data_IF_360929278122
#
_entry.id   IF_360929278122
#
_cell.length_a   1.000
_cell.length_b   1.000
_cell.length_c   1.000
_cell.angle_alpha   90.00
_cell.angle_beta   90.00
_cell.angle_gamma   90.00
#
_symmetry.space_group_name_H-M   'P 1'
#
loop_
_entity.id
_entity.type
_entity.pdbx_description
1 polymer ?
#
# COMPACT_ATOMS: atom_id res chain seq x y z
N UNK A 1 -5.90 24.41 -28.35
CA UNK A 1 -5.45 24.03 -27.23
C UNK A 1 -6.59 23.28 -25.56
N UNK A 2 -7.77 23.38 -26.37
CA UNK A 2 -8.74 22.74 -25.11
C UNK A 2 -8.85 21.29 -25.43
N UNK A 3 -8.62 20.66 -26.81
CA UNK A 3 -9.04 19.24 -27.16
C UNK A 3 -7.91 18.36 -26.62
N UNK A 4 -6.94 18.67 -26.22
CA UNK A 4 -5.72 17.86 -25.91
C UNK A 4 -6.11 17.53 -24.08
N UNK A 5 -6.56 18.63 -24.04
CA UNK A 5 -6.60 18.52 -22.52
C UNK A 5 -8.34 16.88 -21.98
N UNK A 6 -8.91 17.64 -22.95
CA UNK A 6 -10.60 16.72 -22.48
C UNK A 6 -10.37 14.54 -22.85
N UNK A 7 -8.87 14.91 -23.84
CA UNK A 7 -8.86 13.44 -24.44
C UNK A 7 -7.90 12.89 -23.16
N UNK A 8 -6.51 13.36 -22.05
CA UNK A 8 -6.01 13.44 -21.25
C UNK A 8 -6.94 13.26 -20.00
N UNK A 9 -8.01 14.12 -19.52
CA UNK A 9 -8.68 13.62 -18.84
C UNK A 9 -9.47 12.33 -19.17
N UNK A 10 -10.05 12.55 -20.35
CA UNK A 10 -11.02 11.18 -20.47
C UNK A 10 -10.16 9.99 -20.58
N UNK A 11 -8.96 9.81 -20.96
CA UNK A 11 -8.18 8.87 -21.05
C UNK A 11 -7.88 8.19 -19.07
N UNK A 12 -7.84 9.50 -18.52
CA UNK A 12 -7.79 8.98 -16.87
C UNK A 12 -8.85 8.54 -15.92
N UNK A 13 -9.64 9.11 -16.73
CA UNK A 13 -11.11 8.57 -16.12
C UNK A 13 -11.36 6.87 -16.03
N UNK A 14 -10.94 7.10 -17.82
CA UNK A 14 -11.27 5.30 -18.22
C UNK A 14 -9.85 4.14 -18.07
N UNK A 15 -9.13 5.00 -17.52
CA UNK A 15 -7.88 3.71 -16.96
C UNK A 15 -8.59 3.57 -14.52
N UNK A 16 -9.03 5.07 -14.92
CA UNK A 16 -9.75 4.47 -13.43
C UNK A 16 -11.03 3.69 -12.93
N UNK A 17 -12.05 3.92 -13.80
CA UNK A 17 -13.25 2.78 -14.35
C UNK A 17 -12.89 1.68 -15.00
N UNK A 18 -11.89 1.44 -15.77
CA UNK A 18 -11.84 -0.11 -16.13
C UNK A 18 -11.10 -0.87 -14.91
N UNK A 19 -10.85 -0.31 -13.63
CA UNK A 19 -10.38 -1.17 -12.23
C UNK A 19 -11.90 -1.60 -11.75
N UNK A 20 -13.05 -1.09 -12.04
CA UNK A 20 -14.26 -1.03 -11.21
C UNK A 20 -15.23 -2.23 -12.50
N UNK A 21 -15.25 -2.41 -13.31
CA UNK A 21 -15.98 -3.37 -14.13
C UNK A 21 -15.11 -4.56 -14.81
N UNK A 22 -15.37 -5.30 -14.98
CA UNK A 22 -14.22 -6.36 -16.02
C UNK A 22 -15.13 -6.77 -17.00
N UNK A 23 -15.52 -6.24 -17.73
CA UNK A 23 -16.43 -5.97 -19.15
C UNK A 23 -15.87 -5.29 -20.01
N UNK A 24 -14.39 -4.84 -20.35
CA UNK A 24 -13.79 -4.52 -21.32
C UNK A 24 -13.55 -5.33 -22.48
N UNK A 25 -14.06 -5.52 -23.68
CA UNK A 25 -13.54 -6.64 -24.72
C UNK A 25 -12.10 -6.23 -25.12
N UNK A 26 -11.42 -7.39 -24.71
CA UNK A 26 -9.76 -7.22 -25.00
C UNK A 26 -8.62 -6.72 -24.15
N UNK A 27 -9.22 -6.35 -22.85
CA UNK A 27 -8.59 -5.47 -22.31
C UNK A 27 -8.80 -6.99 -20.71
N UNK A 28 -7.83 -8.28 -20.91
CA UNK A 28 -7.95 -8.89 -19.85
C UNK A 28 -7.61 -8.86 -18.39
N UNK A 29 -8.45 -8.37 -17.52
CA UNK A 29 -8.00 -8.12 -16.28
C UNK A 29 -7.31 -9.30 -15.37
N UNK A 30 -6.14 -9.38 -15.58
CA UNK A 30 -5.43 -10.35 -14.70
C UNK A 30 -5.73 -10.32 -13.19
N UNK A 31 -6.94 -11.25 -12.77
CA UNK A 31 -6.79 -11.38 -11.52
C UNK A 31 -6.00 -11.98 -10.62
N UNK A 32 -4.91 -11.39 -10.21
CA UNK A 32 -3.67 -11.64 -10.22
C UNK A 32 -4.49 -12.36 -8.49
N UNK A 33 -3.96 -13.28 -8.22
CA UNK A 33 -4.79 -13.99 -6.96
C UNK A 33 -3.52 -12.94 -6.15
N UNK A 34 -3.48 -13.15 -4.58
CA UNK A 34 -2.39 -12.82 -3.84
C UNK A 34 -1.35 -14.10 -3.82
N UNK A 35 -0.18 -13.60 -3.26
CA UNK A 35 1.01 -14.48 -3.11
C UNK A 35 1.15 -14.45 -1.92
N UNK A 36 1.40 -15.89 -1.00
CA UNK A 36 1.44 -15.80 0.35
C UNK A 36 2.57 -16.51 0.31
N UNK A 37 3.34 -15.64 1.26
CA UNK A 37 5.10 -16.20 1.85
C UNK A 37 4.87 -17.03 2.86
N UNK A 38 3.71 -16.88 3.82
CA UNK A 38 3.79 -17.37 5.20
C UNK A 38 3.86 -16.44 5.82
N UNK A 39 2.78 -16.82 6.80
CA UNK A 39 2.59 -15.69 8.22
C UNK A 39 4.09 -15.08 8.47
N UNK A 40 5.41 -15.45 8.76
CA UNK A 40 6.47 -14.90 9.10
C UNK A 40 6.64 -14.23 7.94
N UNK A 41 7.10 -14.67 6.86
CA UNK A 41 7.30 -13.80 5.84
C UNK A 41 6.62 -12.41 5.46
N UNK A 42 5.45 -12.74 5.28
CA UNK A 42 4.24 -11.77 4.90
C UNK A 42 4.56 -10.55 5.88
N UNK A 43 4.75 -11.20 7.05
CA UNK A 43 5.18 -10.20 8.56
C UNK A 43 5.99 -9.73 8.20
N UNK A 44 7.45 -10.37 7.83
CA UNK A 44 8.69 -9.29 7.57
C UNK A 44 8.68 -8.26 6.27
N UNK A 45 7.73 -8.93 5.18
CA UNK A 45 7.57 -7.68 4.00
C UNK A 45 7.21 -6.22 4.59
N UNK A 46 5.58 -6.95 5.31
CA UNK A 46 4.57 -6.15 5.89
C UNK A 46 5.62 -4.92 6.83
N UNK A 47 6.30 -5.26 7.96
CA UNK A 47 7.20 -5.13 8.70
C UNK A 47 8.44 -4.29 8.04
N UNK A 48 8.62 -4.49 7.05
CA UNK A 48 9.51 -3.30 6.37
C UNK A 48 8.82 -2.32 5.68
N UNK A 49 7.75 -2.73 4.89
CA UNK A 49 7.55 -1.38 4.70
C UNK A 49 6.37 -0.71 5.28
N UNK A 50 6.01 -0.68 6.79
CA UNK A 50 5.43 -0.25 7.92
C UNK A 50 6.61 0.78 8.09
N UNK A 51 7.89 0.59 8.23
CA UNK A 51 9.01 0.90 8.65
C UNK A 51 9.24 2.45 7.74
N UNK A 52 9.40 1.95 6.84
CA UNK A 52 9.73 2.94 5.87
C UNK A 52 9.06 4.16 5.44
N UNK A 53 7.51 3.52 5.52
CA UNK A 53 6.21 4.72 5.34
C UNK A 53 5.97 5.66 6.72
N UNK A 54 6.14 5.07 7.62
CA UNK A 54 6.41 5.44 9.01
C UNK A 54 7.62 6.31 9.04
N UNK A 55 8.76 6.00 8.24
CA UNK A 55 9.90 7.15 8.56
C UNK A 55 9.46 8.24 7.48
N UNK A 56 8.60 8.16 6.45
CA UNK A 56 8.20 9.13 5.19
C UNK A 56 7.34 9.88 6.28
N UNK A 57 6.12 9.38 6.94
CA UNK A 57 5.47 10.79 8.04
C UNK A 57 6.09 11.05 9.28
N UNK A 58 7.29 10.73 9.54
CA UNK A 58 8.10 11.41 10.54
C UNK A 58 8.81 12.80 9.87
N UNK A 59 9.29 12.01 8.45
CA UNK A 59 9.66 13.54 7.39
C UNK A 59 8.50 14.25 7.49
N UNK A 60 7.45 13.96 7.37
CA UNK A 60 6.50 15.16 6.86
C UNK A 60 6.41 15.70 8.08
N UNK A 61 6.13 15.74 9.16
CA UNK A 61 5.71 16.15 10.23
C UNK A 61 7.36 16.75 10.63
N UNK A 62 8.56 16.54 10.34
CA UNK A 62 9.33 17.77 10.42
C UNK A 62 9.71 18.85 9.74
N UNK A 63 8.77 18.27 8.21
CA UNK A 63 8.68 19.61 7.39
C UNK A 63 7.34 20.46 7.72
N UNK A 64 6.31 19.81 8.26
CA UNK A 64 4.99 20.53 8.87
C UNK A 64 5.00 20.44 10.01
N UNK A 65 5.48 21.31 11.09
CA UNK A 65 5.21 20.95 12.49
C UNK A 65 3.68 20.85 13.06
N UNK A 66 2.61 21.64 11.99
CA UNK A 66 1.19 21.87 12.28
C UNK A 66 0.74 20.48 12.26
N UNK A 67 1.91 19.30 10.98
CA UNK A 67 0.67 17.79 10.90
C UNK A 67 1.49 16.86 12.38
N UNK A 68 2.06 17.60 12.96
CA UNK A 68 2.23 16.20 14.36
C UNK A 68 1.60 16.24 14.73
N UNK A 69 0.35 16.67 15.39
CA UNK A 69 -1.06 15.52 16.16
C UNK A 69 -1.08 15.13 14.95
N UNK A 70 -1.57 14.91 13.96
CA UNK A 70 -2.22 13.85 12.79
C UNK A 70 -0.89 12.72 12.75
N UNK A 71 -0.01 12.66 13.23
CA UNK A 71 1.16 11.76 12.58
C UNK A 71 0.49 9.87 13.32
N UNK A 72 0.02 9.56 14.04
CA UNK A 72 -0.67 8.76 14.28
C UNK A 72 -1.46 8.12 13.01
N UNK A 73 -2.68 8.95 12.71
CA UNK A 73 -3.53 8.71 11.58
C UNK A 73 -2.88 8.51 10.82
N UNK A 74 -1.99 9.04 10.28
CA UNK A 74 -1.10 8.79 9.11
C UNK A 74 -0.51 7.42 9.02
N UNK A 75 0.38 7.15 10.01
CA UNK A 75 0.61 5.93 10.47
C UNK A 75 -0.32 4.73 9.70
N UNK A 76 -1.66 4.67 10.32
CA UNK A 76 -3.11 4.41 10.23
C UNK A 76 -2.88 4.23 8.64
N UNK A 77 -3.06 5.00 8.04
CA UNK A 77 -3.25 5.29 6.71
C UNK A 77 -2.02 4.64 5.44
N UNK A 78 -1.33 4.28 6.22
CA UNK A 78 0.07 3.58 5.64
C UNK A 78 -0.47 2.04 5.82
N UNK A 79 -0.93 1.61 6.93
CA UNK A 79 -1.04 0.50 7.40
C UNK A 79 -2.70 0.02 6.52
N UNK A 80 -3.81 0.86 6.09
CA UNK A 80 -4.78 0.28 5.89
C UNK A 80 -4.44 0.38 3.83
N UNK A 81 -3.10 1.30 3.61
CA UNK A 81 -2.51 1.32 1.87
C UNK A 81 -1.96 0.00 1.78
N UNK A 82 -1.40 -0.84 3.32
CA UNK A 82 -0.91 -1.79 2.57
C UNK A 82 -2.22 -3.23 3.04
N UNK A 83 -2.80 -2.87 3.75
CA UNK A 83 -4.34 -3.60 3.61
C UNK A 83 -4.85 -3.94 2.15
N UNK A 84 -5.08 -2.95 1.97
CA UNK A 84 -6.43 -2.74 0.68
C UNK A 84 -5.52 -2.88 -0.39
N UNK A 85 -4.43 -2.94 -0.87
CA UNK A 85 -3.25 -3.40 -2.30
C UNK A 85 -2.38 -4.29 -1.62
N UNK A 86 -2.61 -5.46 -0.64
CA UNK A 86 -1.97 -6.42 -0.22
C UNK A 86 -1.78 -7.33 -1.95
N UNK A 87 -2.59 -7.64 -2.45
CA UNK A 87 -2.57 -8.36 -3.87
C UNK A 87 -1.83 -7.41 -4.61
N UNK A 88 -1.35 -6.73 -4.80
CA UNK A 88 -0.45 -5.78 -5.90
C UNK A 88 0.58 -6.55 -5.27
N UNK A 89 0.69 -5.76 -3.73
CA UNK A 89 2.21 -5.98 -2.90
C UNK A 89 2.77 -7.04 -3.04
N UNK A 90 1.94 -8.42 -2.99
CA UNK A 90 2.27 -9.45 -2.94
C UNK A 90 3.16 -10.22 -3.85
N UNK A 91 2.05 -9.48 -5.36
CA UNK A 91 2.69 -9.91 -6.87
C UNK A 91 4.29 -9.10 -6.59
N UNK A 92 3.97 -7.88 -6.30
CA UNK A 92 5.44 -7.25 -6.76
C UNK A 92 6.58 -7.39 -5.76
N UNK A 93 6.18 -7.97 -4.51
CA UNK A 93 7.21 -8.94 -3.24
C UNK A 93 7.56 -10.17 -4.70
N UNK A 94 6.30 -10.95 -4.94
CA UNK A 94 6.96 -12.13 -5.66
C UNK A 94 7.54 -11.75 -6.77
N UNK A 95 8.14 -10.68 -7.43
CA UNK A 95 8.81 -10.30 -8.60
C UNK A 95 10.12 -9.95 -8.42
N UNK A 96 10.27 -9.39 -6.95
CA UNK A 96 11.65 -8.85 -6.33
C UNK A 96 12.39 -10.41 -5.68
N UNK A 97 11.53 -11.07 -4.99
CA UNK A 97 11.86 -12.14 -4.98
C UNK A 97 12.76 -13.61 -6.00
N UNK A 98 11.66 -13.56 -6.70
CA UNK A 98 12.63 -14.05 -7.80
C UNK A 98 13.82 -13.82 -8.61
N UNK A 99 13.60 -12.60 -8.82
CA UNK A 99 15.14 -11.76 -9.02
C UNK A 99 16.47 -12.36 -8.58
N UNK A 100 16.31 -12.56 -7.13
CA UNK A 100 17.17 -13.01 -6.53
C UNK A 100 18.18 -14.36 -6.80
N UNK A 101 16.90 -15.39 -7.80
CA UNK A 101 17.61 -16.67 -8.33
C UNK A 101 17.86 -17.58 -7.66
N UNK A 102 17.24 -17.60 -6.08
CA UNK A 102 17.68 -18.47 -5.24
C UNK A 102 16.41 -18.40 -4.30
N UNK A 103 17.06 -19.43 -3.22
CA UNK A 103 15.67 -19.57 -1.61
C UNK A 103 16.10 -17.85 -0.83
N UNK A 104 15.14 -17.15 -0.84
CA UNK A 104 15.47 -16.00 -0.20
C UNK A 104 16.06 -16.20 1.72
N UNK A 105 16.41 -15.48 2.25
CA UNK A 105 16.98 -15.87 3.63
C UNK A 105 15.46 -14.83 4.46
N UNK A 106 14.89 -14.74 5.88
CA UNK A 106 14.66 -13.51 6.50
C UNK A 106 14.73 -11.97 6.11
N UNK A 107 16.21 -11.99 6.62
CA UNK A 107 16.42 -10.60 6.33
C UNK A 107 15.87 -10.35 4.75
N UNK A 108 16.22 -11.13 3.92
CA UNK A 108 15.88 -10.58 2.21
C UNK A 108 14.87 -10.43 2.02
N UNK A 109 13.73 -10.82 2.73
CA UNK A 109 12.00 -10.95 3.03
C UNK A 109 11.52 -8.89 3.59
N UNK A 110 12.86 -8.91 4.98
CA UNK A 110 12.57 -7.39 5.29
C UNK A 110 13.32 -6.48 4.21
N UNK A 111 14.09 -6.84 3.94
CA UNK A 111 14.82 -5.94 2.56
C UNK A 111 13.71 -5.68 1.72
N UNK A 112 13.19 -6.66 1.14
CA UNK A 112 12.35 -6.49 -0.34
C UNK A 112 11.02 -5.73 0.51
N UNK A 113 10.67 -5.69 1.91
CA UNK A 113 9.71 -4.86 2.49
C UNK A 113 9.89 -3.43 2.44
N UNK A 114 11.07 -2.98 3.11
CA UNK A 114 12.10 -1.84 2.91
C UNK A 114 11.81 -1.18 1.65
N UNK A 115 12.33 -2.12 0.61
CA UNK A 115 12.62 -0.91 -0.95
C UNK A 115 11.08 -0.74 -1.00
N UNK A 116 10.32 -1.80 -1.23
CA UNK A 116 9.27 -1.30 -1.56
C UNK A 116 8.13 -0.07 -0.74
N UNK A 117 8.59 -0.16 0.56
CA UNK A 117 8.22 0.70 1.40
C UNK A 117 8.69 2.41 1.35
N UNK A 118 10.03 2.22 0.38
CA UNK A 118 10.16 3.76 0.19
C UNK A 118 10.32 4.10 -0.93
N UNK A 119 9.39 3.27 -2.31
CA UNK A 119 9.03 3.56 -3.33
C UNK A 119 7.52 4.30 -3.49
N UNK A 120 6.87 4.00 -2.08
CA UNK A 120 5.46 4.22 -2.06
C UNK A 120 5.09 5.94 -1.60
N UNK A 121 4.58 6.78 -2.72
CA UNK A 121 4.47 7.96 -2.28
C UNK A 121 2.70 8.11 -1.23
N UNK A 122 3.62 8.51 0.05
CA UNK A 122 2.51 8.86 0.96
C UNK A 122 1.98 10.22 1.31
N UNK A 123 3.09 11.02 0.96
CA UNK A 123 2.83 12.57 1.40
C UNK A 123 1.29 13.10 1.06
N UNK A 124 0.92 13.13 -0.05
CA UNK A 124 0.10 13.37 -0.62
C UNK A 124 -1.03 13.35 -0.19
N UNK A 125 -1.21 11.60 0.43
CA UNK A 125 -2.44 11.50 1.67
C UNK A 125 -1.91 12.47 3.01
N UNK A 126 -0.90 12.93 3.46
CA UNK A 126 -1.10 13.16 4.75
C UNK A 126 -1.16 14.68 4.67
N UNK A 127 -1.18 15.55 3.45
CA UNK A 127 -1.98 16.57 3.45
C UNK A 127 -3.18 16.73 3.61
N UNK A 128 -3.92 15.43 2.76
CA UNK A 128 -5.25 15.28 3.01
C UNK A 128 -5.92 15.35 4.59
N UNK A 129 -5.23 14.25 5.44
CA UNK A 129 -5.54 14.14 6.69
C UNK A 129 -5.63 15.56 7.88
N UNK A 130 -3.99 16.16 7.28
CA UNK A 130 -3.95 17.52 8.12
C UNK A 130 -5.24 18.28 7.30
N UNK A 131 -5.87 18.40 6.16
CA UNK A 131 -6.67 19.05 5.72
C UNK A 131 -7.87 18.70 6.49
N UNK A 132 -8.11 17.88 6.36
CA UNK A 132 -9.71 17.30 6.99
C UNK A 132 -9.40 16.78 8.35
N UNK A 133 -8.41 17.06 9.20
CA UNK A 133 -8.38 17.21 10.36
C UNK A 133 -8.38 15.33 11.35
N UNK A 134 -8.19 14.85 10.42
CA UNK A 134 -8.85 13.30 10.70
C UNK A 134 -8.10 12.50 11.98
N UNK A 135 -9.05 12.07 12.47
CA UNK A 135 -8.60 11.74 13.91
C UNK A 135 -9.02 9.80 14.11
N UNK A 136 -8.13 9.28 14.94
CA UNK A 136 -7.94 7.71 15.25
C UNK A 136 -9.89 7.82 15.99
N UNK A 137 -10.23 6.49 16.05
CA UNK A 137 -11.34 5.99 16.53
C UNK A 137 -10.57 4.58 17.33
N UNK A 138 -11.55 4.43 18.22
CA UNK A 138 -10.77 2.88 18.89
C UNK A 138 -10.47 1.83 17.83
N UNK A 139 -10.94 1.55 16.86
CA UNK A 139 -10.92 0.40 15.85
C UNK A 139 -9.52 0.68 14.87
N UNK A 140 -9.51 1.83 15.09
CA UNK A 140 -8.35 2.22 14.01
C UNK A 140 -7.11 2.02 14.74
N UNK A 141 -6.97 2.55 16.15
CA UNK A 141 -5.89 2.32 16.82
C UNK A 141 -5.34 0.35 17.04
N UNK A 142 -6.66 -0.15 17.58
CA UNK A 142 -6.32 -1.22 17.47
C UNK A 142 -5.58 -1.62 16.05
N UNK A 143 -6.16 -1.79 15.12
CA UNK A 143 -5.51 -2.08 13.71
C UNK A 143 -4.03 -1.08 13.46
N UNK A 144 -4.05 0.01 13.70
CA UNK A 144 -2.48 0.31 14.12
C UNK A 144 -1.32 -0.34 15.05
N UNK A 145 -2.17 -0.81 16.14
CA UNK A 145 -1.16 -1.28 17.02
C UNK A 145 -1.04 -3.18 16.82
N UNK A 146 -1.43 -3.56 15.47
CA UNK A 146 -1.48 -4.78 14.80
C UNK A 146 -0.13 -5.24 14.53
N UNK A 147 0.72 -6.01 15.25
CA UNK A 147 2.01 -6.24 14.92
C UNK A 147 1.97 -6.57 13.09
N UNK A 148 2.84 -6.38 12.48
CA UNK A 148 3.11 -6.70 11.14
C UNK A 148 3.03 -8.20 10.56
N UNK A 149 3.64 -9.17 11.91
CA UNK A 149 3.16 -10.85 11.62
C UNK A 149 1.67 -11.46 11.81
N UNK A 150 0.99 -10.35 12.35
CA UNK A 150 -0.53 -10.47 12.77
C UNK A 150 -1.35 -9.77 11.77
N UNK A 151 -0.85 -9.18 11.18
CA UNK A 151 -1.76 -7.37 10.09
C UNK A 151 -2.29 -8.64 9.45
N UNK A 152 -3.81 -8.18 9.14
CA UNK A 152 -4.22 -9.02 8.15
C UNK A 152 -4.25 -8.97 6.94
N UNK A 153 -4.34 -10.14 6.05
CA UNK A 153 -4.32 -10.45 4.97
C UNK A 153 -5.67 -9.90 3.82
N UNK A 154 -5.70 -9.22 3.25
CA UNK A 154 -7.09 -9.29 2.47
C UNK A 154 -6.87 -10.10 1.22
N UNK A 155 -7.34 -11.43 1.49
CA UNK A 155 -7.76 -12.38 0.45
C UNK A 155 -8.67 -12.23 -0.26
N UNK A 156 -8.79 -12.40 -1.68
CA UNK A 156 -9.64 -12.34 -2.45
C UNK A 156 -10.64 -13.43 -2.24
N UNK A 157 -11.29 -13.93 -1.58
CA UNK A 157 -12.10 -15.17 -1.30
C UNK A 157 -12.55 -15.20 -2.60
N UNK A 158 -12.43 -16.55 -3.39
CA UNK A 158 -13.11 -16.76 -4.32
C UNK A 158 -14.91 -17.04 -3.84
N UNK A 159 -15.84 -16.41 -4.19
CA UNK A 159 -17.24 -16.83 -4.00
C UNK A 159 -16.91 -17.87 -5.16
N UNK A 160 -17.21 -18.96 -4.51
CA UNK A 160 -17.27 -20.71 -5.10
C UNK A 160 -18.71 -20.19 -5.58
#
# INVERSE_FOLDING_TARGET
MKGAVVCFVATIAALQWTNVYGHTPGVRIVQHGYVDFGRVNNGLIKGGMFLEMDNVAKRFCRKHPSAKPYFQYMRYLNRQRIYGNWNNYSQWARGLVQKLGRKPTSREFANIGRKMGKEMDCEAYFRIVVRYRLKLNPDKRKLLNTPAIDFPIRTLRNWG
#
